data_IF_398272052816
#
_entry.id   IF_398272052816
#
_cell.length_a   1.000
_cell.length_b   1.000
_cell.length_c   1.000
_cell.angle_alpha   90.00
_cell.angle_beta   90.00
_cell.angle_gamma   90.00
#
_symmetry.space_group_name_H-M   'P 1'
#
loop_
_entity.id
_entity.type
_entity.pdbx_description
1 polymer ?
#
# COMPACT_ATOMS: atom_id res chain seq x y z
N UNK A 1 26.34 -15.96 8.34
CA UNK A 1 25.83 -15.61 9.19
C UNK A 1 24.67 -14.80 8.27
N UNK A 2 23.67 -15.32 8.11
CA UNK A 2 22.45 -14.94 7.38
C UNK A 2 21.99 -13.30 8.21
N UNK A 3 22.25 -12.13 6.88
CA UNK A 3 21.82 -11.26 7.22
C UNK A 3 20.48 -11.46 6.83
N UNK A 4 19.36 -11.36 7.96
CA UNK A 4 17.84 -11.14 8.08
C UNK A 4 18.00 -10.12 6.79
N UNK A 5 17.35 -10.18 5.86
CA UNK A 5 17.18 -9.20 4.59
C UNK A 5 16.42 -8.06 4.92
N UNK A 6 16.63 -6.73 5.64
CA UNK A 6 16.02 -5.72 6.15
C UNK A 6 14.97 -5.78 5.86
N UNK A 7 14.60 -5.55 4.07
CA UNK A 7 13.82 -5.42 2.96
C UNK A 7 12.74 -6.16 3.47
N UNK A 8 13.00 -7.74 3.86
CA UNK A 8 11.71 -8.43 4.04
C UNK A 8 11.55 -8.19 5.34
N UNK A 9 12.12 -7.91 6.35
CA UNK A 9 11.32 -7.42 7.74
C UNK A 9 10.72 -6.05 7.43
N UNK A 10 11.05 -5.41 6.81
CA UNK A 10 10.49 -3.95 6.60
C UNK A 10 8.97 -4.34 5.94
N UNK A 11 9.39 -5.01 5.12
CA UNK A 11 7.77 -5.52 4.12
C UNK A 11 6.97 -5.93 5.52
N UNK A 12 7.28 -7.14 6.36
CA UNK A 12 6.44 -7.63 6.98
C UNK A 12 5.60 -7.02 7.94
N UNK A 13 7.09 -6.12 8.43
CA UNK A 13 6.46 -5.22 9.36
C UNK A 13 5.59 -3.78 9.13
N UNK A 14 5.53 -3.44 7.89
CA UNK A 14 4.27 -2.83 6.88
C UNK A 14 2.88 -3.67 6.49
N UNK A 15 2.85 -4.79 6.45
CA UNK A 15 1.81 -5.58 6.22
C UNK A 15 1.01 -5.89 7.56
N UNK A 16 2.01 -6.20 8.59
CA UNK A 16 1.61 -6.23 9.85
C UNK A 16 0.97 -5.12 10.75
N UNK A 17 1.46 -3.94 10.48
CA UNK A 17 0.55 -2.52 10.83
C UNK A 17 -0.22 -2.22 9.85
N UNK A 18 -0.31 -2.35 8.58
CA UNK A 18 -1.62 -2.03 7.89
C UNK A 18 -2.87 -2.52 8.23
N UNK A 19 -2.75 -4.17 8.45
CA UNK A 19 -3.51 -5.22 8.95
C UNK A 19 -3.82 -4.67 10.41
N UNK A 20 -3.10 -4.45 11.30
CA UNK A 20 -2.92 -3.97 12.49
C UNK A 20 -4.44 -2.64 13.15
N UNK A 21 -3.78 -1.46 12.02
CA UNK A 21 -4.73 -0.23 11.56
C UNK A 21 -5.91 -0.90 11.31
N UNK A 22 -6.12 -1.49 10.39
CA UNK A 22 -7.44 -1.86 9.84
C UNK A 22 -8.52 -2.63 10.60
N UNK A 23 -7.48 -3.15 11.88
CA UNK A 23 -8.86 -3.69 12.64
C UNK A 23 -8.96 -2.91 13.90
N UNK A 24 -8.20 -1.60 13.97
CA UNK A 24 -8.38 -1.01 15.09
C UNK A 24 -9.07 -0.34 14.32
N UNK A 25 -9.25 0.19 13.42
CA UNK A 25 -10.69 1.38 13.02
C UNK A 25 -11.75 0.43 12.32
N UNK A 26 -11.97 -1.17 12.38
CA UNK A 26 -13.28 -1.71 12.19
C UNK A 26 -14.31 -1.54 13.32
N UNK A 27 -14.31 -0.84 14.24
CA UNK A 27 -14.90 -0.46 15.21
C UNK A 27 -15.34 0.68 15.41
N UNK A 28 -15.20 1.90 14.38
CA UNK A 28 -15.83 2.59 14.25
C UNK A 28 -16.97 2.92 12.96
N UNK A 29 -18.38 2.89 13.46
CA UNK A 29 -19.21 3.11 12.87
C UNK A 29 -19.42 4.55 12.37
N UNK A 30 -20.08 4.49 10.81
CA UNK A 30 -20.47 5.70 10.34
C UNK A 30 -19.23 6.25 9.50
N UNK A 31 -19.26 7.13 8.67
CA UNK A 31 -18.73 7.69 8.01
C UNK A 31 -16.85 7.81 8.34
N UNK A 32 -16.56 8.08 9.26
CA UNK A 32 -15.43 7.93 9.86
C UNK A 32 -15.02 6.74 9.52
N UNK A 33 -15.72 5.40 10.13
CA UNK A 33 -15.34 3.76 9.34
C UNK A 33 -14.77 3.75 7.75
N UNK A 34 -16.54 4.40 7.30
CA UNK A 34 -16.32 4.47 5.97
C UNK A 34 -14.92 5.07 5.31
N UNK A 35 -14.33 6.15 5.82
CA UNK A 35 -13.27 6.69 5.49
C UNK A 35 -11.78 6.04 6.24
N UNK A 36 -12.06 5.36 7.18
CA UNK A 36 -10.20 4.54 7.04
C UNK A 36 -10.20 3.68 6.22
N UNK A 37 -11.58 2.94 6.58
CA UNK A 37 -11.59 1.95 5.17
C UNK A 37 -11.35 2.16 3.65
N UNK A 38 -11.73 3.03 3.64
CA UNK A 38 -11.19 3.68 1.98
C UNK A 38 -9.81 3.80 2.31
N UNK A 39 -9.05 4.30 3.19
CA UNK A 39 -7.78 4.55 3.39
C UNK A 39 -6.84 3.35 3.81
N UNK A 40 -7.72 2.62 4.73
CA UNK A 40 -6.46 1.04 4.25
C UNK A 40 -6.69 0.54 3.09
N UNK A 41 -7.81 0.29 2.35
CA UNK A 41 -7.20 -0.11 1.08
C UNK A 41 -6.69 0.31 -0.27
N UNK A 42 -6.71 1.87 0.45
CA UNK A 42 -5.51 2.57 -0.53
C UNK A 42 -4.06 1.92 -0.10
N UNK A 43 -3.97 1.95 1.14
CA UNK A 43 -2.68 1.44 1.74
C UNK A 43 -2.20 0.28 1.46
N UNK A 44 -3.74 -0.55 1.48
CA UNK A 44 -2.73 -2.16 1.00
C UNK A 44 -2.60 -2.30 -0.48
N UNK A 45 -3.29 -1.45 -1.26
CA UNK A 45 -2.83 -1.26 -3.12
C UNK A 45 -1.16 -0.72 -2.75
N UNK A 46 -1.23 0.21 -2.38
CA UNK A 46 0.55 0.79 -2.21
C UNK A 46 1.23 0.02 -1.80
N UNK A 47 0.95 -0.41 -0.48
CA UNK A 47 2.00 -1.65 -0.13
C UNK A 47 2.06 -2.81 -1.53
N UNK A 48 1.13 -3.39 -1.79
CA UNK A 48 1.34 -4.43 -2.95
C UNK A 48 1.52 -4.14 -4.43
N UNK A 49 1.95 -3.31 -4.23
CA UNK A 49 2.68 -2.71 -5.57
C UNK A 49 4.14 -2.47 -5.13
N UNK A 50 4.62 -2.44 -4.18
CA UNK A 50 6.19 -2.15 -3.57
C UNK A 50 6.46 -2.96 -3.54
N UNK A 51 5.58 -4.39 -2.99
CA UNK A 51 6.18 -5.80 -3.05
C UNK A 51 6.11 -6.08 -4.76
N UNK A 52 5.51 -5.76 -5.66
CA UNK A 52 5.38 -6.09 -7.00
C UNK A 52 6.69 -5.73 -7.66
N UNK A 53 7.03 -4.59 -7.35
CA UNK A 53 8.15 -4.06 -7.91
C UNK A 53 9.22 -4.45 -7.79
N UNK A 54 9.86 -4.57 -6.39
CA UNK A 54 10.51 -5.34 -5.77
C UNK A 54 10.44 -6.60 -6.37
N UNK A 55 9.85 -7.56 -6.03
CA UNK A 55 9.87 -8.68 -6.64
C UNK A 55 10.33 -8.54 -8.32
N UNK A 56 9.85 -7.39 -9.28
CA UNK A 56 10.10 -7.34 -10.65
C UNK A 56 11.05 -7.04 -11.28
N UNK A 57 11.77 -6.34 -10.30
CA UNK A 57 13.42 -6.00 -9.96
C UNK A 57 14.16 -6.80 -10.41
N UNK A 58 13.92 -7.78 -9.31
CA UNK A 58 13.98 -9.29 -8.90
C UNK A 58 13.98 -9.88 -9.90
N UNK A 59 13.21 -10.22 -10.81
CA UNK A 59 13.25 -11.41 -11.83
C UNK A 59 13.08 -11.23 -13.37
N UNK A 60 13.16 -9.12 -13.63
CA UNK A 60 13.19 -9.04 -15.25
C UNK A 60 13.83 -8.24 -15.36
N UNK A 61 14.90 -8.55 -16.78
CA UNK A 61 16.11 -8.19 -16.97
C UNK A 61 15.76 -6.11 -17.68
N UNK A 62 16.61 -5.54 -17.66
CA UNK A 62 16.28 -3.78 -17.36
C UNK A 62 15.75 -3.63 -18.84
N UNK A 63 16.11 -4.03 -19.77
CA UNK A 63 15.02 -3.45 -21.22
C UNK A 63 13.81 -3.65 -20.84
N UNK A 64 12.77 -4.30 -20.16
CA UNK A 64 11.27 -4.51 -20.19
C UNK A 64 11.44 -3.46 -19.29
N UNK A 65 12.19 -2.87 -18.44
CA UNK A 65 11.47 -2.42 -16.84
C UNK A 65 11.08 -1.15 -17.28
N UNK A 66 11.37 -0.22 -18.28
CA UNK A 66 10.72 1.06 -18.69
C UNK A 66 8.79 0.93 -18.64
N UNK A 67 7.91 0.11 -19.43
CA UNK A 67 7.19 0.54 -19.82
C UNK A 67 6.47 -0.73 -18.55
N UNK A 68 7.39 -1.19 -17.77
CA UNK A 68 6.82 -1.85 -16.38
C UNK A 68 6.42 -0.72 -15.20
N UNK A 69 7.76 0.22 -15.26
CA UNK A 69 7.62 1.67 -14.42
C UNK A 69 6.08 2.26 -14.28
N UNK A 70 6.06 2.34 -15.55
CA UNK A 70 5.26 3.33 -15.69
C UNK A 70 3.16 2.46 -15.56
N UNK A 71 3.58 1.52 -15.43
CA UNK A 71 2.27 0.86 -15.18
C UNK A 71 2.66 0.60 -13.37
N UNK A 72 3.22 0.92 -12.99
CA UNK A 72 3.70 0.82 -11.73
C UNK A 72 3.32 1.87 -10.73
N UNK A 73 3.40 3.05 -12.00
CA UNK A 73 3.44 4.39 -11.27
C UNK A 73 1.68 4.91 -11.57
N UNK A 74 0.85 4.38 -12.19
CA UNK A 74 -0.21 4.08 -12.37
C UNK A 74 -1.08 3.77 -11.16
N UNK A 75 -0.92 1.96 -10.64
CA UNK A 75 -1.10 1.61 -9.71
C UNK A 75 -0.74 2.70 -8.21
N UNK A 76 0.42 3.04 -8.04
CA UNK A 76 0.71 3.60 -7.04
C UNK A 76 0.18 4.66 -6.84
N UNK A 77 -0.35 5.28 -7.90
CA UNK A 77 -1.28 6.83 -7.67
C UNK A 77 -2.58 6.56 -7.46
N UNK A 78 -3.04 5.15 -8.00
CA UNK A 78 -4.79 5.17 -7.47
C UNK A 78 -4.28 4.73 -6.15
N UNK A 79 -3.69 3.92 -5.88
CA UNK A 79 -3.57 3.57 -4.24
C UNK A 79 -3.91 5.04 -3.12
N UNK A 80 -2.96 5.83 -3.81
CA UNK A 80 -2.49 7.62 -3.38
C UNK A 80 -3.40 8.17 -3.47
N UNK A 81 -4.22 7.98 -4.24
CA UNK A 81 -5.55 8.73 -4.92
C UNK A 81 -6.96 8.16 -3.72
N UNK A 82 -7.38 6.58 -3.23
CA UNK A 82 -7.80 6.32 -2.64
C UNK A 82 -7.45 6.91 -1.12
N UNK A 83 -6.07 6.57 -0.58
CA UNK A 83 -6.14 7.75 0.87
C UNK A 83 -6.22 9.09 0.83
N UNK A 84 -6.09 9.78 -0.24
CA UNK A 84 -6.66 11.23 -0.57
C UNK A 84 -8.01 11.30 -0.29
N UNK A 85 -8.59 10.30 -0.72
CA UNK A 85 -10.17 10.25 -1.01
C UNK A 85 -10.42 10.23 0.33
N UNK A 86 -10.23 8.79 0.88
CA UNK A 86 -10.31 8.40 2.26
C UNK A 86 -10.45 9.75 3.42
N UNK A 87 -9.01 10.75 3.36
CA UNK A 87 -8.77 11.28 4.11
C UNK A 87 -9.61 12.85 3.97
N UNK A 88 -10.34 13.16 2.75
CA UNK A 88 -11.18 13.92 2.36
C UNK A 88 -12.82 13.89 3.15
N UNK A 89 -12.86 12.58 3.11
CA UNK A 89 -14.22 11.91 4.30
C UNK A 89 -14.32 12.34 5.40
N UNK A 90 -13.07 12.26 5.51
CA UNK A 90 -12.88 12.11 7.15
C UNK A 90 -12.83 13.91 7.49
N UNK A 91 -12.07 14.46 6.67
CA UNK A 91 -12.15 16.40 7.18
C UNK A 91 -13.46 16.85 6.52
N UNK A 92 -13.98 16.18 5.58
CA UNK A 92 -15.61 17.15 5.49
C UNK A 92 -16.25 16.73 6.30
N UNK A 93 -16.42 16.24 7.68
CA UNK A 93 -16.92 15.90 8.82
C UNK A 93 -16.87 16.66 10.04
#
# INVERSE_FOLDING_TARGET
>A
MEIINFDIVMLVVMIASSIWVFFMISGYGGVIGTSFKTIGWGAIFLAGSHIFEELAHKFITSEISQTYGLLYHSIELVGFLMIIFGLRMLVKK
#
